data_IF_174497449830
#
_entry.id   IF_174497449830
#
_cell.length_a   1.000
_cell.length_b   1.000
_cell.length_c   1.000
_cell.angle_alpha   90.00
_cell.angle_beta   90.00
_cell.angle_gamma   90.00
#
_symmetry.space_group_name_H-M   'P 1'
#
loop_
_entity.id
_entity.type
_entity.pdbx_description
1 polymer ?
#
# COMPACT_ATOMS: atom_id res chain seq x y z
N UNK A 1 6.43 47.55 -0.69
CA UNK A 1 6.57 45.69 0.38
C UNK A 1 6.70 44.46 -0.29
N UNK A 2 8.20 44.46 0.13
CA UNK A 2 8.90 43.48 -0.46
C UNK A 2 8.51 41.94 0.11
N UNK A 3 7.95 41.29 -0.93
CA UNK A 3 7.89 40.08 -0.56
C UNK A 3 8.59 39.36 -0.51
N UNK A 4 9.66 39.11 0.50
CA UNK A 4 10.53 37.83 0.80
C UNK A 4 9.95 36.94 0.82
N UNK A 5 10.13 36.33 -0.87
CA UNK A 5 10.50 34.69 -1.20
C UNK A 5 11.02 33.91 0.20
N UNK A 6 9.84 33.28 1.01
CA UNK A 6 10.98 32.53 1.66
C UNK A 6 11.84 31.51 1.56
N UNK A 7 13.19 32.16 1.62
CA UNK A 7 14.37 31.18 1.05
C UNK A 7 13.95 29.39 1.03
N UNK A 8 14.07 28.63 0.37
CA UNK A 8 14.19 27.12 0.36
C UNK A 8 14.88 26.70 1.60
N UNK A 9 14.50 26.01 2.30
CA UNK A 9 15.18 25.42 3.46
C UNK A 9 16.29 24.42 3.17
N UNK A 10 17.34 24.67 2.49
CA UNK A 10 18.30 24.43 2.26
C UNK A 10 17.95 22.90 2.71
N UNK A 11 18.57 21.80 2.22
CA UNK A 11 18.46 20.56 2.34
C UNK A 11 19.45 20.14 3.29
N UNK A 12 19.73 19.31 4.28
CA UNK A 12 20.14 18.53 5.18
C UNK A 12 21.77 17.89 4.21
N UNK A 13 21.56 17.66 2.57
CA UNK A 13 22.76 17.70 2.20
C UNK A 13 23.27 18.99 1.53
N UNK A 14 22.86 19.86 1.16
CA UNK A 14 23.46 21.28 0.57
C UNK A 14 23.88 21.90 2.38
N UNK A 15 23.75 21.56 3.37
CA UNK A 15 24.27 22.45 4.36
C UNK A 15 25.15 21.44 4.75
N UNK A 16 25.49 20.11 4.45
CA UNK A 16 26.71 19.29 4.41
C UNK A 16 27.63 19.69 3.75
N UNK A 17 27.41 19.78 2.68
CA UNK A 17 28.10 20.22 1.39
C UNK A 17 29.11 21.86 1.68
N UNK A 18 28.08 22.75 2.39
CA UNK A 18 28.25 24.26 2.56
C UNK A 18 29.73 24.03 3.50
N UNK A 19 29.49 22.51 4.37
CA UNK A 19 30.04 22.56 5.64
C UNK A 19 31.22 21.65 5.65
N UNK A 20 31.06 21.25 4.63
CA UNK A 20 32.84 20.15 4.48
C UNK A 20 33.87 21.48 3.52
N UNK A 21 33.13 21.85 2.30
CA UNK A 21 33.60 22.76 1.89
C UNK A 21 35.02 24.34 2.67
N UNK A 22 33.65 24.68 3.37
CA UNK A 22 34.44 25.67 4.35
C UNK A 22 35.47 24.72 5.37
N UNK A 23 35.38 23.66 5.70
CA UNK A 23 36.28 22.60 7.02
C UNK A 23 37.31 22.68 5.74
N UNK A 24 37.35 22.05 4.70
CA UNK A 24 37.95 22.02 3.20
C UNK A 24 39.33 23.32 3.55
N UNK A 25 38.22 24.28 2.85
CA UNK A 25 38.94 25.76 2.81
C UNK A 25 39.79 26.28 4.19
N UNK A 26 38.96 26.05 5.20
CA UNK A 26 39.86 26.49 6.41
C UNK A 26 41.17 25.78 6.83
N UNK A 27 41.04 24.53 6.42
CA UNK A 27 42.46 23.66 6.62
C UNK A 27 43.04 23.99 6.02
N UNK A 28 43.16 24.12 4.24
CA UNK A 28 44.05 24.94 3.61
C UNK A 28 44.30 26.02 3.76
N UNK A 29 43.78 27.05 4.23
CA UNK A 29 44.20 28.20 5.19
C UNK A 29 45.10 28.46 6.07
N UNK A 30 44.83 27.60 6.55
CA UNK A 30 45.64 26.90 8.19
C UNK A 30 46.79 26.43 7.95
N UNK A 31 47.17 26.06 6.34
CA UNK A 31 48.50 25.79 5.99
C UNK A 31 49.61 26.91 5.45
N UNK A 32 49.69 28.30 6.48
CA UNK A 32 50.18 29.56 5.82
C UNK A 32 51.45 29.52 5.78
N UNK A 33 51.69 30.19 4.78
CA UNK A 33 52.84 30.25 3.63
C UNK A 33 54.39 31.10 4.62
N UNK A 34 53.42 32.28 5.34
CA UNK A 34 54.49 33.03 6.22
C UNK A 34 54.96 32.10 7.79
N UNK A 35 53.44 31.46 8.26
CA UNK A 35 54.09 30.60 9.27
C UNK A 35 55.67 29.79 8.49
N UNK A 36 55.01 28.96 7.52
CA UNK A 36 56.09 27.88 6.91
C UNK A 36 57.64 28.80 6.64
N UNK A 37 57.74 29.73 6.16
CA UNK A 37 59.11 30.76 5.77
C UNK A 37 59.39 30.92 7.46
N UNK A 38 58.79 31.27 8.33
CA UNK A 38 59.60 31.97 9.33
C UNK A 38 60.23 30.38 10.41
N UNK A 39 59.35 29.07 10.49
CA UNK A 39 59.86 27.70 10.72
C UNK A 39 61.04 27.43 9.81
N UNK A 40 61.28 27.73 8.74
CA UNK A 40 62.80 27.19 7.95
C UNK A 40 63.43 28.30 7.60
N UNK A 41 63.50 29.54 8.13
CA UNK A 41 64.61 31.20 7.75
C UNK A 41 65.60 31.10 7.93
N UNK A 42 66.14 29.74 8.72
CA UNK A 42 67.98 29.67 9.02
C UNK A 42 68.17 28.68 8.11
N UNK A 43 67.28 28.29 7.06
CA UNK A 43 68.24 26.66 6.10
C UNK A 43 67.67 27.65 4.39
N UNK A 44 66.74 28.72 4.31
CA UNK A 44 66.42 28.81 2.86
C UNK A 44 67.04 30.23 2.76
N UNK A 45 67.49 30.16 1.55
CA UNK A 45 68.45 31.20 0.42
C UNK A 45 67.65 31.58 -0.83
N UNK A 46 67.77 32.65 -0.97
CA UNK A 46 66.91 33.61 -1.72
C UNK A 46 66.07 32.91 -2.84
N UNK A 47 66.72 32.07 -3.63
CA UNK A 47 66.85 31.12 -4.59
C UNK A 47 65.71 30.03 -3.98
N UNK A 48 66.05 29.15 -3.09
CA UNK A 48 65.02 28.19 -2.49
C UNK A 48 63.93 28.78 -2.05
N UNK A 49 63.55 30.11 -1.89
CA UNK A 49 62.34 30.99 -1.46
C UNK A 49 61.43 30.69 -2.47
N UNK A 50 61.75 30.70 -3.65
CA UNK A 50 60.64 30.61 -4.89
C UNK A 50 60.51 29.36 -5.01
N UNK A 51 61.42 28.10 -4.63
CA UNK A 51 61.17 26.68 -4.64
C UNK A 51 59.96 26.25 -3.74
N UNK A 52 60.44 27.09 -2.66
CA UNK A 52 59.54 26.60 -1.47
C UNK A 52 57.83 27.49 -1.81
N UNK A 53 57.57 28.43 -2.31
CA UNK A 53 56.30 29.13 -2.67
C UNK A 53 55.89 28.59 -3.25
N UNK A 54 56.25 27.81 -4.81
CA UNK A 54 55.88 26.85 -5.58
C UNK A 54 55.48 25.55 -5.18
N UNK A 55 56.55 24.85 -4.20
CA UNK A 55 56.05 23.86 -3.30
C UNK A 55 55.30 23.58 -2.35
N UNK A 56 54.71 24.82 -1.46
CA UNK A 56 54.20 24.99 -0.73
C UNK A 56 52.35 25.46 -1.27
N UNK A 57 52.29 26.17 -3.21
CA UNK A 57 50.83 25.61 -3.47
C UNK A 57 50.89 24.63 -3.80
N UNK A 58 51.74 23.87 -4.48
CA UNK A 58 51.43 22.48 -5.05
C UNK A 58 50.85 21.44 -3.90
N UNK A 59 51.49 21.95 -2.64
CA UNK A 59 50.80 20.91 -1.90
C UNK A 59 49.73 21.80 -0.95
N UNK A 60 49.02 22.93 -1.54
CA UNK A 60 47.92 23.47 -0.89
C UNK A 60 46.82 22.55 -2.15
N UNK A 61 47.24 22.57 -3.33
CA UNK A 61 46.37 21.80 -4.36
C UNK A 61 46.27 20.85 -4.00
N UNK A 62 47.27 20.04 -3.70
CA UNK A 62 47.21 18.02 -3.67
C UNK A 62 46.03 18.36 -2.20
N UNK A 63 46.66 18.98 -1.25
CA UNK A 63 45.51 18.78 0.13
C UNK A 63 44.23 19.14 -0.42
N UNK A 64 43.64 20.18 -1.03
CA UNK A 64 42.77 20.05 -1.56
C UNK A 64 42.06 19.41 -1.81
N UNK A 65 42.33 18.50 -3.40
CA UNK A 65 42.24 17.50 -4.09
C UNK A 65 41.89 16.15 -3.28
N UNK A 66 42.75 15.51 -2.19
CA UNK A 66 42.81 14.57 -1.68
C UNK A 66 41.59 14.73 -0.55
N UNK A 67 41.35 15.86 0.22
CA UNK A 67 40.35 16.20 0.85
C UNK A 67 39.08 15.67 0.45
N UNK A 68 39.06 16.96 -0.76
CA UNK A 68 37.47 16.64 -1.48
C UNK A 68 37.37 15.20 -2.09
N UNK A 69 38.66 14.21 -2.28
CA UNK A 69 38.36 12.96 -3.21
C UNK A 69 38.50 11.91 -2.39
N UNK A 70 38.59 12.01 -0.51
CA UNK A 70 38.48 11.29 0.86
C UNK A 70 36.71 11.76 1.08
N UNK A 71 36.72 12.94 0.73
CA UNK A 71 35.08 13.13 1.53
C UNK A 71 33.99 12.49 0.33
N UNK A 72 34.32 12.73 -0.94
CA UNK A 72 33.39 12.25 -1.97
C UNK A 72 33.36 10.24 -1.78
N UNK A 73 34.38 9.92 -1.57
CA UNK A 73 34.64 8.52 -1.30
C UNK A 73 34.00 8.18 0.25
N UNK A 74 33.94 8.75 0.83
CA UNK A 74 33.31 8.13 2.22
C UNK A 74 31.83 8.79 2.00
N UNK A 75 31.64 9.19 1.23
CA UNK A 75 29.89 9.63 0.51
C UNK A 75 29.25 8.74 0.14
N UNK A 76 29.62 8.23 -0.82
CA UNK A 76 29.70 7.03 -1.58
C UNK A 76 29.80 5.76 -0.45
N UNK A 77 31.07 5.72 0.28
CA UNK A 77 31.14 4.26 1.40
C UNK A 77 30.10 3.95 2.30
N UNK A 78 29.41 4.82 2.01
CA UNK A 78 28.25 5.14 3.40
C UNK A 78 26.85 5.63 2.92
N UNK A 79 26.95 6.33 1.06
CA UNK A 79 25.73 5.94 1.05
C UNK A 79 24.93 7.78 1.96
N UNK A 80 25.90 8.40 2.05
CA UNK A 80 25.61 9.57 2.52
C UNK A 80 24.56 10.71 2.08
N UNK A 81 24.21 10.30 0.86
CA UNK A 81 23.63 11.24 0.57
C UNK A 81 21.87 10.66 0.49
N UNK A 82 22.16 9.35 0.13
CA UNK A 82 20.23 8.56 0.54
C UNK A 82 19.97 8.85 1.85
N UNK A 83 20.69 8.53 2.81
CA UNK A 83 20.84 8.93 4.40
C UNK A 83 19.47 9.83 4.89
N UNK A 84 21.04 11.24 4.02
CA UNK A 84 20.41 12.42 4.44
C UNK A 84 19.25 12.82 3.74
N UNK A 85 18.59 12.29 2.40
CA UNK A 85 17.39 12.39 1.87
C UNK A 85 16.25 11.82 2.71
N UNK A 86 16.27 10.58 3.70
CA UNK A 86 15.46 9.91 3.94
C UNK A 86 15.37 10.52 5.36
N UNK A 87 16.50 11.11 5.89
CA UNK A 87 16.15 11.99 7.06
C UNK A 87 15.56 12.92 6.91
N UNK A 88 15.46 13.55 6.00
CA UNK A 88 14.95 15.17 5.28
C UNK A 88 13.32 14.34 4.97
N UNK A 89 12.93 13.45 4.48
CA UNK A 89 11.36 12.77 4.45
C UNK A 89 10.99 12.59 6.05
N UNK A 90 11.73 12.24 6.96
CA UNK A 90 11.40 11.62 8.22
C UNK A 90 10.87 12.34 8.82
N UNK A 91 12.20 13.80 9.13
CA UNK A 91 11.72 15.28 9.50
C UNK A 91 10.29 15.87 8.86
N UNK A 92 10.24 15.56 7.49
CA UNK A 92 9.12 16.31 6.82
C UNK A 92 7.93 15.68 7.18
N UNK A 93 7.61 14.35 7.79
CA UNK A 93 6.39 13.19 7.75
C UNK A 93 6.12 13.81 8.90
N UNK A 94 7.12 13.43 10.30
CA UNK A 94 7.30 14.34 11.45
C UNK A 94 6.51 15.86 11.85
N UNK A 95 6.72 16.26 11.04
CA UNK A 95 6.40 17.75 11.09
C UNK A 95 4.51 17.86 10.59
N UNK A 96 4.40 17.13 9.54
CA UNK A 96 2.82 16.69 9.62
C UNK A 96 2.09 16.18 10.70
N UNK A 97 2.72 15.28 11.72
CA UNK A 97 2.10 14.56 12.78
C UNK A 97 1.87 15.43 13.86
N UNK A 98 0.84 14.74 14.77
CA UNK A 98 0.62 15.30 15.81
C UNK A 98 1.67 15.41 17.01
N UNK A 99 2.33 16.50 17.95
CA UNK A 99 3.10 16.51 18.48
C UNK A 99 2.98 15.55 19.61
N UNK A 100 4.28 14.59 19.66
CA UNK A 100 4.22 13.62 20.47
C UNK A 100 4.24 13.83 22.06
N UNK A 101 3.49 13.36 23.12
CA UNK A 101 3.60 14.36 24.71
C UNK A 101 5.30 13.24 25.15
N UNK A 102 5.40 12.75 24.81
CA UNK A 102 6.64 11.28 24.86
C UNK A 102 7.62 10.69 24.20
N UNK A 103 8.89 11.09 23.85
CA UNK A 103 9.78 10.43 23.63
C UNK A 103 9.82 9.19 24.24
N UNK A 104 9.56 7.94 23.64
CA UNK A 104 9.50 6.73 24.16
C UNK A 104 10.35 5.83 22.83
N UNK A 105 11.39 5.57 23.72
CA UNK A 105 12.00 4.33 22.46
C UNK A 105 11.15 3.31 22.55
N UNK A 106 10.23 2.71 21.07
CA UNK A 106 9.35 1.73 21.19
C UNK A 106 10.24 0.68 21.87
N UNK A 107 9.55 -1.07 22.42
CA UNK A 107 9.91 -1.93 22.86
C UNK A 107 9.98 -2.55 22.02
N UNK A 108 10.87 -3.55 21.62
CA UNK A 108 11.00 -4.59 20.78
C UNK A 108 9.43 -5.16 19.94
N UNK A 109 8.68 -5.23 21.36
CA UNK A 109 7.39 -6.18 20.88
C UNK A 109 6.70 -4.90 19.98
N UNK A 110 6.48 -3.75 20.28
CA UNK A 110 5.90 -2.87 20.12
C UNK A 110 6.02 -2.78 18.34
N UNK A 111 7.65 -2.78 18.16
CA UNK A 111 8.08 -2.69 16.73
C UNK A 111 7.54 -4.33 15.53
N UNK A 112 7.48 -4.89 16.46
CA UNK A 112 7.06 -6.41 15.75
C UNK A 112 5.83 -6.09 15.57
N UNK A 113 4.67 -5.63 16.38
CA UNK A 113 3.48 -5.53 16.20
C UNK A 113 3.26 -4.19 15.48
N UNK A 114 3.83 -3.56 15.37
CA UNK A 114 3.47 -2.46 14.14
C UNK A 114 3.68 -3.20 12.86
N UNK A 115 4.80 -3.74 12.40
CA UNK A 115 4.81 -4.34 11.00
C UNK A 115 3.59 -5.55 10.88
N UNK A 116 3.39 -6.01 11.93
CA UNK A 116 2.58 -6.60 11.99
C UNK A 116 0.88 -6.72 11.75
N UNK A 117 0.70 -5.28 12.29
CA UNK A 117 -0.53 -4.95 12.28
C UNK A 117 -0.83 -4.90 10.68
N UNK A 118 -0.67 -3.48 9.51
CA UNK A 118 -0.94 -3.62 8.53
C UNK A 118 -1.47 -4.66 8.21
N UNK A 119 -0.28 -5.81 8.16
CA UNK A 119 -0.91 -7.19 7.19
C UNK A 119 -2.04 -7.69 8.27
N UNK A 120 -2.05 -8.27 8.89
CA UNK A 120 -3.32 -8.32 9.83
C UNK A 120 -4.80 -7.72 9.98
N UNK A 121 -4.36 -6.30 9.65
CA UNK A 121 -5.70 -5.17 9.18
C UNK A 121 -5.81 -5.65 7.88
N UNK A 122 -5.17 -5.81 6.57
CA UNK A 122 -5.36 -6.17 5.22
C UNK A 122 -6.12 -7.52 5.41
N UNK A 123 -5.63 -8.59 6.20
CA UNK A 123 -6.33 -9.87 6.25
C UNK A 123 -7.71 -9.79 6.70
N UNK A 124 -7.91 -9.35 7.94
CA UNK A 124 -9.59 -9.13 8.83
C UNK A 124 -10.22 -8.18 7.51
N UNK A 125 -9.56 -7.19 6.67
CA UNK A 125 -10.14 -6.57 5.53
C UNK A 125 -11.27 -7.87 4.77
N UNK A 126 -9.92 -8.93 4.37
CA UNK A 126 -10.33 -10.07 2.85
C UNK A 126 -11.34 -10.68 3.45
N UNK A 127 -10.85 -11.47 4.79
CA UNK A 127 -12.00 -12.12 5.86
C UNK A 127 -13.19 -11.87 5.94
N UNK A 128 -13.69 -10.36 6.19
CA UNK A 128 -14.78 -9.85 6.12
C UNK A 128 -15.27 -9.72 4.94
N UNK A 129 -14.94 -9.25 3.88
CA UNK A 129 -15.32 -9.31 2.58
C UNK A 129 -15.77 -10.50 1.93
N UNK A 130 -15.38 -11.91 2.04
CA UNK A 130 -15.66 -13.27 1.88
C UNK A 130 -16.45 -13.69 3.14
N UNK A 131 -16.49 -13.41 4.49
CA UNK A 131 -17.94 -13.90 4.81
C UNK A 131 -18.92 -13.02 4.81
N UNK A 132 -18.97 -11.64 4.31
CA UNK A 132 -20.45 -10.79 3.32
C UNK A 132 -21.22 -11.82 2.35
N UNK A 133 -19.94 -11.96 1.44
CA UNK A 133 -19.82 -12.50 0.24
C UNK A 133 -20.96 -14.03 0.49
N UNK A 134 -20.16 -14.61 1.18
CA UNK A 134 -20.79 -16.29 1.95
C UNK A 134 -22.28 -15.67 2.21
N UNK A 135 -22.60 -14.97 3.36
CA UNK A 135 -23.55 -14.59 3.72
C UNK A 135 -24.97 -14.29 2.57
N UNK A 136 -24.51 -13.58 1.90
CA UNK A 136 -25.13 -13.11 0.88
C UNK A 136 -25.75 -14.14 -0.40
N UNK A 137 -24.77 -15.39 -0.42
CA UNK A 137 -25.08 -16.27 -1.11
C UNK A 137 -25.58 -17.27 -0.62
N UNK A 138 -25.77 -17.18 0.94
CA UNK A 138 -26.44 -18.00 1.81
C UNK A 138 -28.22 -17.56 1.69
N UNK A 139 -28.23 -16.42 2.23
CA UNK A 139 -29.78 -15.66 1.47
C UNK A 139 -30.38 -15.95 0.17
N UNK A 140 -29.56 -15.93 -1.12
CA UNK A 140 -29.79 -16.13 -1.92
C UNK A 140 -30.32 -17.81 -2.35
N UNK A 141 -29.75 -18.31 -1.53
CA UNK A 141 -29.91 -20.24 -1.59
C UNK A 141 -31.15 -20.32 -0.48
N UNK A 142 -31.36 -19.29 0.18
CA UNK A 142 -32.79 -19.29 0.92
C UNK A 142 -34.20 -18.96 0.37
N UNK A 143 -33.58 -18.09 -0.32
CA UNK A 143 -34.69 -17.40 -1.20
C UNK A 143 -35.19 -18.28 -2.26
N UNK A 144 -34.13 -19.10 -2.68
CA UNK A 144 -34.93 -20.33 -3.89
C UNK A 144 -35.06 -21.30 -3.31
N UNK A 145 -34.71 -21.69 -2.13
CA UNK A 145 -35.39 -22.82 -1.39
C UNK A 145 -36.89 -22.30 -0.72
N UNK A 146 -37.17 -21.37 -0.67
CA UNK A 146 -38.49 -20.82 -0.34
C UNK A 146 -39.40 -20.94 -1.36
N UNK A 147 -38.94 -20.18 -2.55
CA UNK A 147 -39.68 -20.69 -4.11
C UNK A 147 -39.85 -22.02 -4.42
N UNK A 148 -39.09 -22.63 -4.62
CA UNK A 148 -39.23 -24.54 -4.70
C UNK A 148 -40.22 -25.46 -3.81
N UNK A 149 -40.17 -24.49 -2.48
CA UNK A 149 -41.14 -25.17 -1.39
C UNK A 149 -42.74 -24.70 -1.56
N UNK A 150 -42.28 -23.52 -1.54
CA UNK A 150 -43.86 -22.98 -2.64
C UNK A 150 -44.90 -23.74 -3.67
N UNK A 151 -43.72 -23.77 -4.75
CA UNK A 151 -43.70 -24.89 -6.21
C UNK A 151 -44.28 -25.84 -5.91
N UNK A 152 -43.31 -26.67 -5.06
CA UNK A 152 -44.21 -27.90 -4.68
C UNK A 152 -45.26 -28.08 -3.81
N UNK A 153 -45.42 -26.88 -2.82
CA UNK A 153 -46.82 -27.15 -2.44
C UNK A 153 -47.80 -26.58 -3.48
N UNK A 154 -47.62 -25.94 -4.43
CA UNK A 154 -48.72 -25.85 -5.58
C UNK A 154 -49.13 -27.10 -6.35
N UNK A 155 -48.11 -27.54 -6.56
CA UNK A 155 -48.16 -28.72 -7.08
C UNK A 155 -48.93 -30.18 -6.47
N UNK A 156 -48.81 -29.74 -5.05
CA UNK A 156 -48.95 -31.14 -4.36
C UNK A 156 -50.85 -30.60 -4.22
N UNK A 157 -51.02 -29.45 -4.41
CA UNK A 157 -52.31 -28.90 -4.29
C UNK A 157 -53.33 -29.13 -5.38
N UNK A 158 -52.43 -29.17 -6.59
CA UNK A 158 -53.54 -29.17 -7.82
C UNK A 158 -53.40 -30.87 -8.35
N UNK A 159 -52.35 -31.61 -7.32
CA UNK A 159 -52.61 -33.21 -7.73
C UNK A 159 -53.79 -33.63 -6.60
N UNK A 160 -53.71 -33.14 -5.40
CA UNK A 160 -55.16 -33.26 -4.71
C UNK A 160 -56.29 -32.84 -5.43
N UNK A 161 -56.54 -31.50 -5.94
CA UNK A 161 -57.49 -31.35 -6.81
C UNK A 161 -57.94 -31.96 -7.67
N UNK A 162 -56.95 -32.68 -8.34
CA UNK A 162 -57.29 -33.41 -9.38
C UNK A 162 -57.25 -34.59 -9.44
N UNK A 163 -57.46 -35.44 -7.95
CA UNK A 163 -57.65 -36.49 -7.22
C UNK A 163 -59.18 -36.37 -7.12
N UNK A 164 -59.61 -35.14 -6.79
CA UNK A 164 -60.80 -34.90 -6.06
C UNK A 164 -61.72 -35.01 -7.27
N UNK A 165 -61.52 -34.05 -8.77
CA UNK A 165 -62.29 -34.04 -9.44
C UNK A 165 -62.67 -35.67 -10.36
N UNK A 166 -61.58 -36.15 -10.10
CA UNK A 166 -61.66 -37.69 -10.82
C UNK A 166 -62.55 -38.73 -9.50
N UNK A 167 -62.26 -38.97 -8.81
CA UNK A 167 -63.22 -39.31 -7.57
C UNK A 167 -64.92 -38.85 -7.50
N UNK A 168 -65.11 -37.79 -8.30
CA UNK A 168 -66.25 -37.02 -8.01
C UNK A 168 -66.86 -37.77 -9.77
N UNK A 169 -65.92 -37.34 -10.39
CA UNK A 169 -66.06 -37.88 -12.08
C UNK A 169 -66.60 -39.67 -11.70
N UNK A 170 -65.92 -40.36 -10.59
CA UNK A 170 -65.75 -41.38 -11.02
C UNK A 170 -67.62 -42.19 -10.18
N UNK A 171 -67.88 -41.27 -8.68
CA UNK A 171 -69.14 -41.20 -8.01
C UNK A 171 -70.21 -40.79 -9.02
N UNK A 172 -69.90 -39.76 -10.21
CA UNK A 172 -71.14 -39.70 -11.04
C UNK A 172 -71.35 -40.58 -11.90
N UNK A 173 -70.19 -41.40 -12.88
CA UNK A 173 -70.40 -42.17 -13.57
C UNK A 173 -71.13 -43.87 -13.06
N UNK A 174 -70.78 -43.76 -11.78
CA UNK A 174 -71.45 -44.89 -10.98
C UNK A 174 -72.47 -44.93 -10.85
N UNK A 175 -73.22 -43.45 -10.69
CA UNK A 175 -74.61 -43.55 -10.53
C UNK A 175 -75.38 -43.44 -11.67
N UNK A 176 -74.80 -43.36 -12.90
CA UNK A 176 -75.48 -43.26 -14.19
C UNK A 176 -76.21 -44.94 -14.42
N UNK A 177 -77.63 -44.76 -14.33
CA UNK A 177 -77.96 -46.59 -14.86
C UNK A 177 -77.59 -47.07 -16.01
N UNK A 178 -77.24 -48.51 -16.07
CA UNK A 178 -76.15 -48.91 -17.16
C UNK A 178 -77.12 -48.69 -18.49
N UNK A 179 -78.53 -48.46 -18.32
CA UNK A 179 -79.14 -48.49 -19.76
C UNK A 179 -78.97 -47.27 -20.27
N UNK A 180 -78.49 -46.50 -19.78
CA UNK A 180 -78.56 -44.92 -19.95
C UNK A 180 -77.44 -45.03 -20.69
N UNK A 181 -76.02 -45.77 -19.88
CA UNK A 181 -74.87 -45.82 -20.25
C UNK A 181 -74.35 -46.14 -21.67
N UNK A 182 -75.51 -47.18 -21.79
CA UNK A 182 -75.77 -47.71 -23.29
C UNK A 182 -75.87 -46.31 -24.55
N UNK A 183 -77.10 -45.94 -23.99
CA UNK A 183 -77.43 -45.06 -24.83
C UNK A 183 -76.16 -43.78 -25.35
N UNK A 184 -75.77 -43.39 -24.09
CA UNK A 184 -74.75 -42.50 -24.30
C UNK A 184 -73.69 -42.64 -25.06
N UNK A 185 -73.07 -44.04 -25.05
CA UNK A 185 -72.07 -44.76 -25.52
C UNK A 185 -72.54 -44.97 -26.68
N UNK A 186 -73.88 -45.39 -27.15
CA UNK A 186 -73.73 -45.01 -28.78
C UNK A 186 -73.99 -43.88 -29.42
N UNK A 187 -74.70 -42.92 -28.84
CA UNK A 187 -74.60 -41.32 -29.20
C UNK A 187 -73.49 -40.98 -29.49
N UNK A 188 -72.34 -41.82 -28.70
CA UNK A 188 -71.17 -40.87 -29.17
C UNK A 188 -70.07 -41.81 -29.99
N UNK A 189 -70.83 -42.74 -30.31
CA UNK A 189 -69.79 -43.52 -31.13
C UNK A 189 -70.38 -43.03 -32.82
N UNK A 190 -71.82 -42.32 -32.88
CA UNK A 190 -72.68 -42.09 -34.18
C UNK A 190 -71.99 -40.79 -34.64
N UNK A 191 -71.42 -39.87 -33.49
CA UNK A 191 -70.92 -38.60 -33.32
C UNK A 191 -69.63 -38.95 -33.85
N UNK A 192 -68.66 -39.69 -33.81
CA UNK A 192 -67.40 -40.26 -34.25
C UNK A 192 -67.21 -40.36 -35.63
N UNK A 193 -68.74 -40.95 -36.26
CA UNK A 193 -68.70 -41.70 -37.92
C UNK A 193 -69.59 -40.16 -38.58
N UNK A 194 -69.58 -38.98 -38.28
CA UNK A 194 -70.14 -38.32 -39.05
C UNK A 194 -69.45 -37.10 -38.99
#
# INVERSE_FOLDING_TARGET
MSHETPAEDKTTRDKFDELTNKWIESSIKAFDLNLLKRSLEKLLTEESMEELENAHSQAQDFMANELRNKTQELRAKYQLNEQMERFDELIKNAKNKPPIEKRVLPAPEQIVNSIIHEAKENELVRLQQEYDDIKAKNSELMDQLIIQKKEFRDQIQHIQDTINETERGCEVASNIPVSEMIELTEKMKHLNNS
#
